data_IF_280478630875
#
_entry.id   IF_280478630875
#
_cell.length_a   1.000
_cell.length_b   1.000
_cell.length_c   1.000
_cell.angle_alpha   90.00
_cell.angle_beta   90.00
_cell.angle_gamma   90.00
#
_symmetry.space_group_name_H-M   'P 1'
#
loop_
_entity.id
_entity.type
_entity.pdbx_description
1 polymer ?
#
# COMPACT_ATOMS: atom_id res chain seq x y z
N UNK A 1 -6.26 5.85 1.02
CA UNK A 1 -5.84 4.65 0.65
C UNK A 1 -6.53 3.37 1.69
N UNK A 2 -6.20 3.37 2.80
CA UNK A 2 -7.09 2.33 3.74
C UNK A 2 -8.38 1.90 3.03
N UNK A 3 -8.96 3.29 2.75
CA UNK A 3 -10.86 3.01 1.81
C UNK A 3 -10.81 2.78 0.88
N UNK A 4 -9.66 2.86 -0.42
CA UNK A 4 -9.62 2.19 -1.25
C UNK A 4 -9.07 0.92 -1.19
N UNK A 5 -8.28 0.00 -0.26
CA UNK A 5 -7.69 -1.16 -0.34
C UNK A 5 -8.92 -1.65 0.46
N UNK A 6 -9.07 -1.26 1.21
CA UNK A 6 -11.03 -1.93 1.81
C UNK A 6 -12.18 -2.11 0.64
N UNK A 7 -12.11 -1.14 -0.15
CA UNK A 7 -12.88 -1.59 -0.95
C UNK A 7 -12.67 -2.12 -2.21
N UNK A 8 -11.71 -2.60 -2.47
CA UNK A 8 -10.92 -3.43 -3.31
C UNK A 8 -11.01 -5.15 -2.97
N UNK A 9 -10.64 -5.18 -1.70
CA UNK A 9 -10.61 -6.28 -0.70
C UNK A 9 -11.85 -7.03 -0.28
N UNK A 10 -12.73 -5.82 -0.16
CA UNK A 10 -14.08 -6.34 0.37
C UNK A 10 -15.33 -6.44 -0.57
N UNK A 11 -15.28 -5.64 -1.73
CA UNK A 11 -15.96 -5.28 -3.13
C UNK A 11 -15.67 -6.17 -4.01
N UNK A 12 -14.72 -6.23 -4.59
CA UNK A 12 -13.65 -6.54 -5.43
C UNK A 12 -13.45 -7.99 -6.12
N UNK A 13 -12.96 -8.61 -5.09
CA UNK A 13 -12.02 -9.99 -4.72
C UNK A 13 -12.78 -10.78 -3.74
N UNK A 14 -13.45 -11.90 -4.33
CA UNK A 14 -13.65 -12.96 -3.55
C UNK A 14 -11.96 -13.90 -2.97
N UNK A 15 -12.15 -13.73 -2.02
CA UNK A 15 -10.98 -14.83 -1.67
C UNK A 15 -11.42 -16.12 -0.92
N UNK A 16 -11.24 -17.15 -1.52
CA UNK A 16 -11.28 -18.62 -0.58
C UNK A 16 -9.99 -19.27 0.08
N UNK A 17 -9.03 -18.34 0.09
CA UNK A 17 -7.74 -18.86 1.53
C UNK A 17 -7.75 -17.34 1.90
N UNK A 18 -6.68 -17.64 3.13
CA UNK A 18 -5.91 -16.65 3.58
C UNK A 18 -4.87 -16.05 2.97
N UNK A 19 -3.92 -16.79 2.15
CA UNK A 19 -3.03 -16.59 1.03
C UNK A 19 -3.21 -16.15 0.21
N UNK A 20 -4.33 -16.04 -0.93
CA UNK A 20 -4.45 -15.08 -1.62
C UNK A 20 -5.26 -13.58 -1.29
N UNK A 21 -5.58 -13.30 0.45
CA UNK A 21 -5.66 -12.41 0.80
C UNK A 21 -3.91 -11.53 0.82
N UNK A 22 -3.53 -12.50 1.53
CA UNK A 22 -2.07 -11.85 2.17
C UNK A 22 -1.07 -11.34 0.86
N UNK A 23 -0.64 -12.23 -0.45
CA UNK A 23 -0.60 -12.09 -1.35
C UNK A 23 -1.34 -10.71 -1.78
N UNK A 24 -2.14 -10.61 -2.04
CA UNK A 24 -2.70 -9.22 -2.39
C UNK A 24 -2.50 -7.97 -1.82
N UNK A 25 -2.67 -8.43 -0.20
CA UNK A 25 -2.40 -7.24 0.30
C UNK A 25 -0.77 -6.92 0.28
N UNK A 26 0.24 -7.88 -0.05
CA UNK A 26 1.50 -7.62 -0.12
C UNK A 26 1.81 -6.46 -1.26
N UNK A 27 0.99 -7.07 -2.73
CA UNK A 27 0.99 -6.36 -3.69
C UNK A 27 0.37 -4.68 -3.56
N UNK A 28 -0.93 -4.16 -3.17
CA UNK A 28 -1.16 -3.40 -2.70
C UNK A 28 -0.48 -2.50 -2.11
N UNK A 29 0.45 -2.92 -0.90
CA UNK A 29 1.17 -1.95 -0.08
C UNK A 29 2.81 -1.84 -0.98
N UNK A 30 2.93 -2.98 -1.70
CA UNK A 30 4.76 -2.52 -2.34
C UNK A 30 4.37 -1.52 -3.69
N UNK A 31 3.04 -1.53 -4.25
CA UNK A 31 2.45 -0.67 -4.99
C UNK A 31 2.52 0.86 -4.43
N UNK A 32 1.79 0.68 -3.36
CA UNK A 32 1.68 1.94 -2.72
C UNK A 32 3.09 2.58 -2.16
N UNK A 33 4.01 1.90 -1.05
CA UNK A 33 5.02 2.15 -0.55
C UNK A 33 6.23 2.50 -1.88
N UNK A 34 6.17 1.99 -2.57
CA UNK A 34 7.37 2.25 -3.46
C UNK A 34 6.81 2.91 -5.12
N UNK A 35 5.79 2.39 -5.51
CA UNK A 35 5.59 2.78 -6.85
C UNK A 35 5.14 4.26 -7.35
N UNK A 36 4.18 4.63 -5.73
CA UNK A 36 3.63 6.09 -6.15
C UNK A 36 4.50 7.41 -5.16
N UNK A 37 4.91 8.13 -5.68
CA UNK A 37 5.73 9.26 -5.42
C UNK A 37 4.14 10.15 -4.92
N UNK A 38 3.96 10.85 -4.07
CA UNK A 38 3.02 11.89 -3.55
C UNK A 38 3.03 13.24 -3.32
N UNK A 39 2.98 14.25 -3.71
CA UNK A 39 2.55 15.59 -3.71
C UNK A 39 2.91 16.23 -2.28
N UNK A 40 2.00 15.28 -1.16
CA UNK A 40 2.01 16.07 0.21
C UNK A 40 3.18 15.39 0.85
N UNK A 41 4.03 14.35 0.19
CA UNK A 41 5.74 13.78 0.74
C UNK A 41 6.74 14.39 0.11
N UNK A 42 6.39 15.69 -0.34
CA UNK A 42 6.97 16.76 -1.13
C UNK A 42 7.83 15.71 -2.48
N UNK A 43 7.16 15.01 -3.15
CA UNK A 43 7.34 14.29 -4.24
C UNK A 43 8.31 13.02 -3.24
N UNK A 44 8.04 12.53 -2.11
CA UNK A 44 8.54 11.06 -1.56
C UNK A 44 7.60 10.22 -2.18
N UNK A 45 7.83 8.77 -2.25
CA UNK A 45 7.01 7.35 -2.07
C UNK A 45 7.11 7.39 -0.64
N UNK A 46 5.81 6.75 0.17
CA UNK A 46 5.62 6.81 1.69
C UNK A 46 6.92 5.88 2.31
N UNK A 47 7.58 4.75 1.63
CA UNK A 47 8.61 4.03 2.06
C UNK A 47 10.02 5.40 2.71
N UNK A 48 10.50 5.92 1.20
CA UNK A 48 11.57 6.95 1.08
C UNK A 48 11.35 8.34 2.15
N UNK A 49 9.93 8.80 2.59
CA UNK A 49 9.47 9.29 3.34
C UNK A 49 9.61 8.87 4.78
N UNK A 50 9.41 7.79 5.05
CA UNK A 50 9.32 7.21 5.92
C UNK A 50 10.89 6.66 6.87
N UNK A 51 11.72 6.10 6.00
CA UNK A 51 13.10 6.18 6.11
C UNK A 51 14.12 7.26 6.33
N UNK A 52 13.32 8.46 5.31
CA UNK A 52 13.95 9.83 5.68
C UNK A 52 13.90 10.56 6.92
N UNK A 53 12.09 10.38 7.64
CA UNK A 53 11.97 10.47 9.20
C UNK A 53 12.82 9.94 10.67
N UNK A 54 12.47 8.09 9.96
CA UNK A 54 12.91 7.42 11.00
C UNK A 54 14.74 7.26 11.16
N UNK A 55 15.42 7.65 9.90
CA UNK A 55 16.89 8.31 10.38
C UNK A 55 17.35 9.29 10.70
N UNK A 56 16.55 9.94 11.62
CA UNK A 56 16.80 11.50 12.18
C UNK A 56 16.51 11.28 13.59
#
# INVERSE_FOLDING_TARGET
MNRTIKDATVKRFHYDSHEQLRTHLNDFMAAYNVGRRLKTLNGFTPYEYICKIGLR
#
